data_IF_199354146536
#
_entry.id   IF_199354146536
#
_cell.length_a   1.000
_cell.length_b   1.000
_cell.length_c   1.000
_cell.angle_alpha   90.00
_cell.angle_beta   90.00
_cell.angle_gamma   90.00
#
_symmetry.space_group_name_H-M   'P 1'
#
loop_
_entity.id
_entity.type
_entity.pdbx_description
1 polymer ?
#
# COMPACT_ATOMS: atom_id res chain seq x y z
N UNK A 1 20.17 -12.08 -8.90
CA UNK A 1 18.57 -13.09 -9.11
C UNK A 1 18.74 -10.76 -9.05
N UNK A 2 17.92 -10.80 -10.12
CA UNK A 2 17.24 -9.53 -10.64
C UNK A 2 16.42 -8.52 -9.15
N UNK A 3 16.77 -7.69 -8.10
CA UNK A 3 15.68 -7.29 -7.36
C UNK A 3 15.50 -6.13 -8.81
N UNK A 4 14.35 -5.96 -9.14
CA UNK A 4 13.05 -5.55 -10.06
C UNK A 4 13.53 -4.05 -9.20
N UNK A 5 14.39 -3.15 -10.12
CA UNK A 5 14.67 -1.82 -9.38
C UNK A 5 13.43 -0.81 -9.80
N UNK A 6 12.33 -1.08 -9.16
CA UNK A 6 11.33 -0.50 -8.54
C UNK A 6 11.69 0.91 -7.94
N UNK A 7 11.22 1.97 -8.94
CA UNK A 7 11.68 3.35 -8.98
C UNK A 7 11.96 3.42 -7.44
N UNK A 8 12.89 4.01 -6.98
CA UNK A 8 13.27 4.28 -5.36
C UNK A 8 12.14 5.07 -4.73
N UNK A 9 11.29 5.54 -5.56
CA UNK A 9 10.05 6.79 -4.72
C UNK A 9 8.78 5.43 -4.97
N UNK A 10 8.57 4.39 -5.54
CA UNK A 10 7.48 3.27 -5.41
C UNK A 10 7.84 2.77 -4.29
N UNK A 11 8.76 1.95 -3.82
CA UNK A 11 9.59 1.08 -2.92
C UNK A 11 9.36 2.15 -1.34
N UNK A 12 9.38 3.54 -1.67
CA UNK A 12 8.97 4.01 -0.54
C UNK A 12 8.37 4.22 -0.06
N UNK A 13 7.03 4.52 -1.16
CA UNK A 13 5.57 5.10 -0.84
C UNK A 13 5.31 3.67 -0.07
N UNK A 14 5.75 2.67 -0.83
CA UNK A 14 4.63 1.42 -0.23
C UNK A 14 5.25 1.20 0.95
N UNK A 15 6.27 1.33 1.39
CA UNK A 15 6.58 1.20 2.96
C UNK A 15 5.80 1.95 3.73
N UNK A 16 5.80 3.49 3.28
CA UNK A 16 4.85 4.37 3.97
C UNK A 16 3.54 3.87 4.01
N UNK A 17 3.02 3.30 2.89
CA UNK A 17 2.14 2.91 2.38
C UNK A 17 1.33 1.75 4.04
N UNK A 18 2.38 0.90 3.84
CA UNK A 18 2.53 -0.25 4.67
C UNK A 18 2.45 0.37 6.54
N UNK A 19 3.28 1.22 6.43
CA UNK A 19 3.18 1.90 7.62
C UNK A 19 1.56 2.65 8.53
N UNK A 20 1.28 3.45 7.42
CA UNK A 20 0.17 3.96 7.51
C UNK A 20 -0.65 2.99 7.75
N UNK A 21 -0.57 1.86 7.18
CA UNK A 21 -1.99 0.75 7.92
C UNK A 21 -1.88 -0.34 9.02
N UNK A 22 -0.44 -0.04 9.55
CA UNK A 22 0.08 -0.73 10.79
C UNK A 22 -0.67 0.33 11.88
N UNK A 23 -0.29 1.80 11.31
CA UNK A 23 -0.62 2.72 12.60
C UNK A 23 -2.13 2.80 12.80
N UNK A 24 -3.32 1.97 12.14
CA UNK A 24 -4.02 2.34 11.88
C UNK A 24 -5.25 3.37 11.37
N UNK A 25 -4.17 4.25 10.54
CA UNK A 25 -5.11 5.26 9.43
C UNK A 25 -5.38 4.56 8.56
N UNK A 26 -6.56 3.81 8.39
CA UNK A 26 -6.66 3.46 7.53
C UNK A 26 -7.16 4.31 5.82
N UNK A 27 -8.49 5.40 6.55
CA UNK A 27 -8.34 6.26 5.26
C UNK A 27 -7.04 6.79 4.55
N UNK A 28 -5.99 7.44 5.22
CA UNK A 28 -5.00 7.79 4.46
C UNK A 28 -4.19 6.42 3.79
N UNK A 29 -4.27 5.42 4.13
CA UNK A 29 -4.05 4.41 3.47
C UNK A 29 -4.03 3.88 1.75
N UNK A 30 -5.69 4.34 2.20
CA UNK A 30 -6.39 4.09 1.10
C UNK A 30 -6.73 4.92 -0.06
N UNK A 31 -6.29 6.46 0.39
CA UNK A 31 -5.72 7.73 -0.76
C UNK A 31 -4.52 7.24 -1.36
N UNK A 32 -3.42 6.72 -0.27
CA UNK A 32 -1.86 6.24 -0.77
C UNK A 32 -2.26 5.36 -1.61
N UNK A 33 -2.82 4.24 -1.60
CA UNK A 33 -3.01 2.90 -2.30
C UNK A 33 -3.60 3.59 -3.33
N UNK A 34 -4.79 4.62 -3.60
CA UNK A 34 -5.14 4.80 -5.12
C UNK A 34 -4.40 5.41 -5.89
N UNK A 35 -3.39 6.81 -5.25
CA UNK A 35 -2.45 7.57 -6.00
C UNK A 35 -1.36 7.11 -6.78
N UNK A 36 -1.19 5.34 -5.60
CA UNK A 36 0.10 4.08 -6.26
C UNK A 36 -0.68 3.78 -7.29
N UNK A 37 -1.94 3.20 -7.28
CA UNK A 37 -2.38 2.22 -8.38
C UNK A 37 -2.48 2.90 -9.58
N UNK A 38 -2.74 4.60 -9.64
CA UNK A 38 -2.57 5.20 -10.60
C UNK A 38 -1.09 5.36 -11.37
N UNK A 39 -0.69 5.14 -10.27
CA UNK A 39 1.68 5.40 -10.92
C UNK A 39 1.46 4.11 -12.07
N UNK A 40 1.48 3.18 -10.88
CA UNK A 40 1.94 1.93 -11.02
C UNK A 40 1.11 0.98 -10.94
N UNK A 41 -0.19 0.21 -11.75
CA UNK A 41 -1.21 -0.41 -11.91
C UNK A 41 -0.67 -1.70 -11.43
N UNK A 42 0.53 -2.43 -11.94
CA UNK A 42 0.94 -3.28 -11.68
C UNK A 42 1.60 -4.14 -11.17
N UNK A 43 1.48 -3.52 -9.80
CA UNK A 43 2.42 -3.93 -8.46
C UNK A 43 1.74 -5.06 -7.78
N UNK A 44 2.50 -6.07 -7.32
CA UNK A 44 1.49 -6.99 -6.60
C UNK A 44 1.47 -6.93 -5.24
N UNK A 45 2.69 -5.95 -4.93
CA UNK A 45 2.53 -5.51 -3.44
C UNK A 45 0.95 -4.52 -3.11
N UNK A 46 0.20 -4.19 -4.36
CA UNK A 46 -0.87 -3.59 -3.81
C UNK A 46 -2.20 -4.71 -3.42
N UNK A 47 -2.51 -5.74 -4.06
CA UNK A 47 -3.06 -7.11 -3.21
C UNK A 47 -2.95 -7.18 -2.01
N UNK A 48 -1.50 -7.17 -1.56
CA UNK A 48 -1.12 -6.67 0.06
C UNK A 48 -1.83 -6.12 0.85
N UNK A 49 -1.72 -4.75 0.15
CA UNK A 49 -2.22 -3.69 1.19
C UNK A 49 -3.84 -3.48 0.56
N UNK A 50 -4.46 -4.00 -0.26
CA UNK A 50 -5.96 -4.19 0.26
C UNK A 50 -6.41 -5.02 0.79
N UNK A 51 -5.91 -6.43 1.03
CA UNK A 51 -6.20 -7.11 2.10
C UNK A 51 -5.91 -7.29 3.55
N UNK A 52 -4.99 -6.39 3.68
CA UNK A 52 -4.59 -5.64 5.15
C UNK A 52 -5.51 -4.71 5.41
N UNK A 53 -5.66 -3.61 4.31
CA UNK A 53 -6.63 -2.68 4.56
C UNK A 53 -8.58 -3.35 4.88
N UNK A 54 -8.77 -4.12 3.88
CA UNK A 54 -10.19 -4.69 4.28
C UNK A 54 -10.09 -5.17 5.62
N UNK A 55 -9.09 -5.66 6.23
CA UNK A 55 -9.19 -6.62 7.63
C UNK A 55 -9.11 -5.77 8.48
N UNK A 56 -8.21 -4.33 8.69
CA UNK A 56 -8.46 -3.36 9.49
C UNK A 56 -10.12 -2.48 9.66
N UNK A 57 -10.42 -2.80 8.14
CA UNK A 57 -12.05 -2.17 8.39
C UNK A 57 -13.10 -3.56 8.62
N UNK A 58 -12.81 -4.41 8.41
CA UNK A 58 -13.39 -5.28 9.50
C UNK A 58 -13.39 -5.88 10.58
N UNK A 59 -11.93 -5.08 11.62
CA UNK A 59 -12.01 -5.18 12.51
C UNK A 59 -12.65 -3.51 13.95
N UNK A 60 -12.68 -2.73 12.92
CA UNK A 60 -12.89 -1.32 12.96
C UNK A 60 -14.50 -0.96 13.22
N UNK A 61 -15.41 -2.10 13.28
CA UNK A 61 -16.80 -2.26 12.81
C UNK A 61 -17.22 -2.94 14.36
#
# INVERSE_FOLDING_TARGET
MGVSQREPKIETLLNELFSTLENNESEKARLQLDALKKKAPDLPEFAGAEALLKRKELIGR
#
